data_IF_301668547504
#
_entry.id   IF_301668547504
#
_cell.length_a   1.000
_cell.length_b   1.000
_cell.length_c   1.000
_cell.angle_alpha   90.00
_cell.angle_beta   90.00
_cell.angle_gamma   90.00
#
_symmetry.space_group_name_H-M   'P 1'
#
loop_
_entity.id
_entity.type
_entity.pdbx_description
1 polymer ?
#
# COMPACT_ATOMS: atom_id res chain seq x y z
N UNK A 1 13.20 -2.51 7.09
CA UNK A 1 13.55 -1.16 7.17
C UNK A 1 12.99 -0.09 7.38
N UNK A 2 13.87 1.36 7.71
CA UNK A 2 13.12 2.92 7.94
C UNK A 2 13.65 2.99 6.60
N UNK A 3 12.40 3.83 6.16
CA UNK A 3 12.52 4.38 4.48
C UNK A 3 13.62 5.59 4.16
N UNK A 4 14.32 6.23 5.59
CA UNK A 4 14.93 7.08 4.74
C UNK A 4 14.79 8.78 5.19
N UNK A 5 13.31 8.65 5.37
CA UNK A 5 12.56 10.03 6.24
C UNK A 5 11.67 9.37 7.24
N UNK A 6 11.48 10.91 7.82
CA UNK A 6 10.46 10.43 8.79
C UNK A 6 9.29 11.13 8.69
N UNK A 7 8.99 11.53 7.34
CA UNK A 7 7.52 12.11 6.84
C UNK A 7 7.09 11.18 6.71
N UNK A 8 6.48 9.91 6.81
CA UNK A 8 5.48 8.84 7.11
C UNK A 8 5.17 8.55 5.38
N UNK A 9 6.22 8.33 4.54
CA UNK A 9 5.69 7.94 3.48
C UNK A 9 7.46 6.98 2.48
N UNK A 10 7.13 5.79 1.87
CA UNK A 10 7.26 5.22 0.93
C UNK A 10 7.74 5.88 -0.46
N UNK A 11 8.47 5.65 -1.57
CA UNK A 11 8.39 5.70 -2.50
C UNK A 11 7.52 4.71 -3.60
N UNK A 12 6.81 5.29 -4.54
CA UNK A 12 5.47 4.33 -5.34
C UNK A 12 6.31 2.90 -6.03
N UNK A 13 6.89 3.42 -6.43
CA UNK A 13 8.12 1.65 -6.54
C UNK A 13 8.82 1.67 -4.78
N UNK A 14 8.24 0.18 -4.58
CA UNK A 14 9.07 0.36 -3.16
C UNK A 14 8.78 -1.76 -3.07
N UNK A 15 10.47 -1.56 -3.06
CA UNK A 15 10.89 -3.23 -2.99
C UNK A 15 11.22 -3.63 -1.51
N UNK A 16 10.52 -4.80 -0.60
CA UNK A 16 10.21 -5.44 0.17
C UNK A 16 12.10 -6.34 0.59
N UNK A 17 12.58 -5.74 -0.42
CA UNK A 17 13.90 -6.63 -0.18
C UNK A 17 15.54 -5.40 -0.24
N UNK A 18 16.15 -5.81 0.88
CA UNK A 18 17.85 -5.14 0.72
C UNK A 18 18.99 -6.27 -0.05
N UNK A 19 20.35 -5.23 -0.96
CA UNK A 19 21.22 -6.27 -0.54
C UNK A 19 21.78 -6.49 0.60
N UNK A 20 21.56 -7.28 1.36
CA UNK A 20 22.93 -7.85 2.44
C UNK A 20 24.13 -7.28 2.48
N UNK A 21 24.04 -6.92 3.96
CA UNK A 21 25.52 -6.12 4.39
C UNK A 21 26.06 -5.22 3.11
N UNK A 22 25.37 -4.80 2.50
CA UNK A 22 25.73 -3.29 1.62
C UNK A 22 25.06 -1.97 2.93
N UNK A 23 23.46 -1.96 3.68
CA UNK A 23 22.98 -1.38 4.35
C UNK A 23 23.29 -1.04 5.60
N UNK A 24 23.75 -0.41 6.21
CA UNK A 24 24.05 -0.52 7.68
C UNK A 24 23.42 0.66 8.23
N UNK A 25 23.69 1.35 9.89
CA UNK A 25 23.54 2.39 10.30
C UNK A 25 24.27 3.35 9.78
N UNK A 26 24.12 4.52 9.79
CA UNK A 26 24.90 5.55 8.77
C UNK A 26 24.81 5.46 7.43
N UNK A 27 24.37 4.54 6.73
CA UNK A 27 24.15 4.14 5.13
C UNK A 27 24.20 5.35 4.49
N UNK A 28 25.29 6.03 3.99
CA UNK A 28 25.20 7.78 3.22
C UNK A 28 24.51 7.58 2.12
N UNK A 29 23.62 6.51 1.23
CA UNK A 29 22.74 6.43 0.49
C UNK A 29 21.38 5.93 0.96
N UNK A 30 20.77 6.59 2.12
CA UNK A 30 19.82 6.40 3.15
C UNK A 30 18.16 6.79 2.26
N UNK A 31 18.23 7.29 1.02
CA UNK A 31 17.55 7.81 0.13
C UNK A 31 16.89 7.21 -0.69
N UNK A 32 17.51 5.60 -0.65
CA UNK A 32 17.43 4.73 -1.84
C UNK A 32 16.56 3.44 -0.88
N UNK A 33 16.74 3.57 0.67
CA UNK A 33 16.23 3.26 1.39
C UNK A 33 14.08 3.21 1.14
N UNK A 34 14.00 4.38 0.69
CA UNK A 34 12.60 4.55 0.29
C UNK A 34 11.78 3.55 -0.85
N UNK A 35 12.72 2.93 -1.56
CA UNK A 35 12.51 2.15 -2.82
C UNK A 35 13.26 0.70 -2.64
N UNK A 36 13.81 0.79 -1.89
CA UNK A 36 14.27 -0.88 -1.43
C UNK A 36 15.02 -1.31 -2.67
N UNK A 37 15.69 -2.90 -2.73
CA UNK A 37 16.64 -3.22 -4.27
C UNK A 37 15.64 -4.56 -4.80
N UNK A 38 15.31 -3.87 -6.37
CA UNK A 38 15.08 -4.96 -6.87
C UNK A 38 15.91 -6.23 -7.17
N UNK A 39 16.89 -6.28 -6.97
CA UNK A 39 17.99 -7.78 -7.16
C UNK A 39 18.19 -7.88 -5.30
N UNK A 40 17.77 -7.11 -4.13
CA UNK A 40 17.74 -7.06 -3.36
C UNK A 40 18.01 -8.93 -2.57
N UNK A 41 18.54 -9.47 -1.88
CA UNK A 41 18.21 -11.12 -1.52
C UNK A 41 18.24 -11.20 -0.20
N UNK A 42 18.02 -10.07 0.77
CA UNK A 42 17.28 -10.46 2.15
C UNK A 42 15.78 -9.21 2.31
N UNK A 43 14.59 -10.31 2.63
CA UNK A 43 13.85 -9.70 3.03
C UNK A 43 14.16 -8.86 4.29
N UNK A 44 13.19 -7.56 3.48
CA UNK A 44 13.56 -6.30 4.66
C UNK A 44 11.96 -5.69 4.56
N UNK A 45 10.90 -5.44 5.49
CA UNK A 45 9.73 -4.78 5.00
C UNK A 45 10.01 -3.28 5.14
N UNK A 46 9.21 -2.64 4.43
CA UNK A 46 9.89 -1.06 4.85
C UNK A 46 8.78 -0.47 6.00
N UNK A 47 9.44 0.62 6.41
CA UNK A 47 8.55 0.94 7.32
C UNK A 47 8.60 2.68 7.94
N UNK A 48 7.69 3.64 7.59
CA UNK A 48 7.47 5.12 7.58
C UNK A 48 6.86 5.16 9.12
N UNK A 49 8.17 6.14 9.42
CA UNK A 49 7.90 6.89 10.98
C UNK A 49 7.34 8.57 10.20
N UNK A 50 6.79 9.03 11.23
CA UNK A 50 6.08 10.07 11.56
C UNK A 50 5.79 10.33 12.85
N UNK A 51 5.57 11.71 13.25
CA UNK A 51 4.75 11.68 14.32
C UNK A 51 3.55 12.43 14.01
N UNK A 52 2.27 12.49 14.39
CA UNK A 52 1.04 13.26 14.69
C UNK A 52 1.28 14.66 14.38
N UNK A 53 2.00 15.12 15.49
CA UNK A 53 2.88 16.63 15.71
C UNK A 53 3.72 17.43 14.35
N UNK A 54 4.26 18.24 14.62
CA UNK A 54 5.60 18.67 14.28
C UNK A 54 6.99 17.92 14.14
N UNK A 55 6.86 17.60 16.03
CA UNK A 55 8.42 16.85 16.62
C UNK A 55 7.72 15.69 17.17
N UNK A 56 8.33 15.04 17.73
CA UNK A 56 8.54 13.41 18.12
C UNK A 56 7.66 13.71 19.93
N UNK A 57 8.20 15.21 20.42
CA UNK A 57 7.56 15.01 21.92
C UNK A 57 6.60 16.05 21.54
N UNK A 58 6.19 16.32 23.13
CA UNK A 58 4.57 16.88 23.05
C UNK A 58 5.08 18.18 23.78
N UNK A 59 4.51 19.38 22.85
CA UNK A 59 4.41 20.79 23.14
C UNK A 59 3.29 21.66 22.82
N UNK A 60 2.38 22.36 24.30
CA UNK A 60 1.21 22.78 24.45
C UNK A 60 0.93 23.77 23.31
N UNK A 61 1.92 24.60 23.11
CA UNK A 61 2.20 25.15 21.66
C UNK A 61 1.91 24.86 20.47
N UNK A 62 1.76 23.30 20.58
CA UNK A 62 1.40 22.56 18.86
C UNK A 62 -0.16 21.86 18.92
N UNK A 63 -0.63 22.48 20.04
CA UNK A 63 -1.91 21.79 20.04
C UNK A 63 -3.07 22.10 18.56
N UNK A 64 -3.18 23.46 18.22
CA UNK A 64 -3.50 23.16 16.91
C UNK A 64 -2.57 23.02 15.78
N UNK A 65 -1.70 22.53 15.50
CA UNK A 65 -0.27 22.25 14.54
C UNK A 65 -0.86 20.56 14.41
N UNK A 66 -1.84 19.41 15.20
CA UNK A 66 -1.90 17.92 14.97
C UNK A 66 -2.30 17.96 13.31
N UNK A 67 -1.94 16.84 12.86
CA UNK A 67 -2.43 16.35 11.45
C UNK A 67 -3.54 16.27 11.49
N UNK A 68 -4.19 17.05 10.18
CA UNK A 68 -5.79 16.52 10.40
C UNK A 68 -6.27 15.20 9.43
N UNK A 69 -7.12 14.75 9.69
CA UNK A 69 -8.00 13.64 8.89
C UNK A 69 -7.56 13.40 7.23
N UNK A 70 -7.19 14.15 6.82
CA UNK A 70 -6.95 14.57 5.23
C UNK A 70 -5.46 14.33 4.91
N UNK A 71 -4.85 15.11 6.20
CA UNK A 71 -3.07 14.77 6.16
C UNK A 71 -2.72 13.37 6.47
N UNK A 72 -3.56 12.89 7.62
CA UNK A 72 -3.07 11.01 8.09
C UNK A 72 -4.06 10.18 7.03
N UNK A 73 -4.64 10.60 6.30
CA UNK A 73 -5.20 9.72 5.31
C UNK A 73 -4.00 9.55 3.94
N UNK A 74 -4.03 10.35 3.57
CA UNK A 74 -2.77 10.65 2.41
C UNK A 74 -1.72 9.99 3.24
N UNK A 75 -1.01 9.96 3.78
CA UNK A 75 -0.53 9.15 5.08
C UNK A 75 -0.33 7.97 4.76
N UNK A 76 -1.40 7.30 5.10
CA UNK A 76 -1.57 6.15 4.86
C UNK A 76 -1.72 5.36 3.78
N UNK A 77 -2.35 5.98 1.93
CA UNK A 77 -2.28 5.98 0.79
C UNK A 77 -0.78 5.65 0.74
N UNK A 78 0.36 7.08 1.03
CA UNK A 78 1.85 7.04 0.73
C UNK A 78 2.64 5.66 1.32
N UNK A 79 1.85 5.34 2.66
CA UNK A 79 2.58 4.44 3.09
C UNK A 79 2.36 2.74 3.30
N UNK A 80 0.86 2.62 3.69
CA UNK A 80 0.48 1.45 3.55
C UNK A 80 0.31 0.83 2.23
N UNK A 81 -0.15 2.03 1.07
CA UNK A 81 -0.80 1.70 0.04
C UNK A 81 0.49 1.73 -1.12
N UNK A 82 1.53 2.12 -0.52
CA UNK A 82 3.35 1.70 -0.90
C UNK A 82 3.78 0.85 -0.40
N UNK A 83 3.18 -0.43 -0.08
CA UNK A 83 4.17 -1.18 0.46
C UNK A 83 4.94 -1.45 1.66
N UNK A 84 4.26 -0.17 2.72
CA UNK A 84 5.26 -0.03 3.69
C UNK A 84 3.99 -0.19 5.35
N UNK A 85 4.78 -0.42 6.19
CA UNK A 85 4.26 0.08 7.59
C UNK A 85 3.79 1.36 7.74
N UNK A 86 3.32 1.81 8.65
CA UNK A 86 2.84 3.32 9.03
C UNK A 86 3.64 3.21 10.77
N UNK A 87 3.98 3.89 10.98
CA UNK A 87 4.48 3.62 12.59
C UNK A 87 4.49 5.22 13.13
N UNK A 88 3.03 5.46 13.55
CA UNK A 88 2.54 7.00 13.41
C UNK A 88 2.79 7.20 15.28
N UNK A 89 3.47 8.09 15.79
CA UNK A 89 4.05 8.78 16.54
C UNK A 89 2.55 9.71 17.66
N UNK A 90 2.40 9.05 18.56
CA UNK A 90 1.75 9.59 19.46
C UNK A 90 2.17 10.47 20.78
N UNK A 91 2.74 12.01 20.90
CA UNK A 91 3.51 12.21 22.14
C UNK A 91 2.26 12.56 23.07
N UNK A 92 3.01 11.84 24.20
CA UNK A 92 2.43 11.73 25.53
C UNK A 92 2.53 13.12 26.31
N UNK A 93 1.32 13.43 27.04
CA UNK A 93 1.87 14.98 27.77
C UNK A 93 2.65 14.61 28.85
N UNK A 94 3.15 15.25 29.79
CA UNK A 94 3.62 15.49 31.51
C UNK A 94 2.99 14.41 32.39
N UNK A 95 1.71 14.28 32.20
CA UNK A 95 0.95 13.56 32.63
C UNK A 95 0.72 11.92 32.22
N UNK A 96 1.29 11.56 30.91
CA UNK A 96 1.68 10.72 30.53
C UNK A 96 0.21 10.55 29.58
N UNK A 97 -0.99 11.41 28.83
CA UNK A 97 -2.14 11.24 28.56
C UNK A 97 -1.48 11.71 26.90
N UNK A 98 -2.24 11.11 25.83
CA UNK A 98 -2.41 11.64 24.53
C UNK A 98 -3.13 13.17 24.72
N UNK A 99 -3.29 13.96 24.41
CA UNK A 99 -3.89 14.62 24.22
C UNK A 99 -5.12 14.55 23.26
N UNK A 100 -6.30 15.29 23.51
CA UNK A 100 -7.54 14.99 22.88
C UNK A 100 -7.54 15.42 21.76
N UNK A 101 -6.88 16.04 21.16
CA UNK A 101 -6.82 16.59 19.82
C UNK A 101 -6.29 15.02 18.35
N UNK A 102 -5.54 14.92 19.74
CA UNK A 102 -4.31 13.70 18.52
C UNK A 102 -5.53 12.50 18.67
N UNK A 103 -6.36 12.14 19.46
CA UNK A 103 -6.77 10.56 19.90
C UNK A 103 -8.38 10.85 19.08
N UNK A 104 -8.70 12.54 19.04
CA UNK A 104 -9.52 12.54 17.95
C UNK A 104 -9.46 12.63 16.81
N UNK A 105 -8.48 13.01 16.01
CA UNK A 105 -8.10 12.97 14.42
C UNK A 105 -7.64 11.38 14.49
N UNK A 106 -7.15 10.86 15.56
CA UNK A 106 -7.07 9.47 15.00
C UNK A 106 -7.97 8.39 14.99
N UNK A 107 -8.81 8.49 15.41
CA UNK A 107 -10.00 7.96 15.53
C UNK A 107 -10.70 8.14 14.32
N UNK A 108 -11.09 9.67 14.07
CA UNK A 108 -11.61 10.07 13.01
C UNK A 108 -10.74 9.55 11.51
N UNK A 109 -9.48 9.58 11.28
CA UNK A 109 -8.87 8.91 10.55
C UNK A 109 -9.11 7.39 9.68
N UNK A 110 -8.91 7.02 11.10
CA UNK A 110 -9.30 5.40 10.84
C UNK A 110 -10.88 5.40 10.54
N UNK A 111 -11.61 5.97 11.09
CA UNK A 111 -13.14 6.16 10.47
C UNK A 111 -13.05 6.56 8.85
N UNK A 112 -12.41 7.02 8.39
CA UNK A 112 -12.41 7.69 7.03
C UNK A 112 -11.81 6.57 6.28
N UNK A 113 -10.83 6.15 6.55
CA UNK A 113 -9.90 5.04 5.65
C UNK A 113 -10.62 4.09 5.84
N UNK A 114 -11.77 3.34 6.89
CA UNK A 114 -12.63 2.61 6.81
C UNK A 114 -13.77 2.78 5.73
N UNK A 115 -14.48 3.83 6.06
CA UNK A 115 -15.42 4.34 5.17
C UNK A 115 -14.94 4.48 3.40
N UNK A 116 -13.88 4.51 3.15
CA UNK A 116 -13.47 4.65 1.68
C UNK A 116 -12.94 3.26 0.94
N UNK A 117 -12.88 2.50 1.73
CA UNK A 117 -12.75 1.00 1.51
C UNK A 117 -14.01 0.47 1.73
N UNK A 118 -15.10 0.80 2.51
CA UNK A 118 -16.33 -0.16 2.64
C UNK A 118 -17.12 -0.87 1.68
N UNK A 119 -17.14 -0.29 0.38
CA UNK A 119 -17.74 -1.03 -0.34
C UNK A 119 -16.68 -1.92 -1.65
N UNK A 120 -16.89 -2.79 -1.37
CA UNK A 120 -15.69 -3.84 -2.24
C UNK A 120 -16.50 -4.11 -3.57
N UNK A 121 -16.74 -3.46 -4.53
CA UNK A 121 -17.44 -4.00 -5.96
C UNK A 121 -17.18 -4.80 -6.63
N UNK A 122 -15.90 -5.79 -6.40
CA UNK A 122 -15.25 -7.10 -6.48
C UNK A 122 -15.98 -8.44 -5.75
N UNK A 123 -17.00 -7.91 -4.52
CA UNK A 123 -17.11 -9.04 -3.86
C UNK A 123 -18.31 -9.77 -4.93
N UNK A 124 -18.09 -11.26 -4.99
CA UNK A 124 -18.87 -12.34 -5.53
C UNK A 124 -18.96 -11.87 -7.33
N UNK A 125 -17.80 -10.92 -7.65
CA UNK A 125 -17.83 -10.75 -8.95
C UNK A 125 -16.27 -11.72 -9.50
N UNK A 126 -16.28 -12.38 -10.80
CA UNK A 126 -15.45 -13.66 -10.92
C UNK A 126 -14.54 -13.21 -12.03
N UNK A 127 -13.15 -13.06 -12.02
CA UNK A 127 -12.56 -12.59 -13.05
C UNK A 127 -12.23 -13.26 -14.03
N UNK A 128 -11.98 -13.14 -15.39
CA UNK A 128 -11.42 -13.69 -16.45
C UNK A 128 -9.85 -13.38 -16.29
N UNK A 129 -9.02 -14.56 -16.37
CA UNK A 129 -7.62 -14.39 -16.47
C UNK A 129 -7.35 -14.52 -17.62
N UNK A 130 -6.49 -13.89 -18.46
CA UNK A 130 -5.62 -14.27 -19.57
C UNK A 130 -4.66 -15.89 -19.17
N UNK A 131 -4.32 -16.06 -18.34
CA UNK A 131 -3.53 -17.54 -17.83
C UNK A 131 -3.68 -17.59 -16.54
N UNK A 132 -3.32 -19.01 -16.09
CA UNK A 132 -3.64 -19.71 -14.95
C UNK A 132 -3.37 -20.94 -14.70
N UNK A 133 -2.46 -21.21 -13.58
CA UNK A 133 -2.05 -22.57 -13.15
C UNK A 133 -2.73 -23.55 -12.62
N UNK A 134 -4.01 -23.07 -12.52
CA UNK A 134 -5.03 -24.03 -12.62
C UNK A 134 -5.13 -24.92 -10.78
N UNK A 135 -5.29 -25.84 -10.58
CA UNK A 135 -5.87 -26.36 -9.57
C UNK A 135 -6.50 -25.21 -8.27
N UNK A 136 -5.48 -25.38 -7.55
CA UNK A 136 -6.42 -24.38 -6.25
C UNK A 136 -5.18 -22.76 -6.59
N UNK A 137 -4.88 -22.71 -7.33
CA UNK A 137 -4.17 -20.98 -7.86
C UNK A 137 -5.15 -20.58 -9.01
N UNK A 138 -6.21 -20.53 -8.91
CA UNK A 138 -7.46 -20.20 -10.30
C UNK A 138 -8.04 -18.67 -9.81
N UNK A 139 -8.51 -18.02 -10.91
CA UNK A 139 -8.70 -16.58 -10.62
C UNK A 139 -9.86 -16.11 -9.54
N UNK A 140 -10.28 -17.41 -8.95
CA UNK A 140 -11.17 -17.14 -8.13
C UNK A 140 -10.30 -16.44 -6.54
N UNK A 141 -9.12 -16.95 -7.09
CA UNK A 141 -8.25 -16.37 -5.23
C UNK A 141 -8.25 -15.13 -5.42
N UNK A 142 -8.40 -14.26 -6.65
CA UNK A 142 -8.16 -12.86 -6.90
C UNK A 142 -9.22 -11.84 -5.89
N UNK A 143 -10.63 -12.24 -6.08
CA UNK A 143 -11.78 -11.83 -5.45
C UNK A 143 -12.40 -12.23 -3.83
N UNK A 144 -12.00 -13.30 -3.39
CA UNK A 144 -12.23 -14.03 -2.64
C UNK A 144 -12.27 -13.65 -0.68
N UNK A 145 -11.32 -12.64 -1.03
CA UNK A 145 -11.45 -12.08 0.27
C UNK A 145 -10.12 -12.87 1.41
N UNK A 146 -9.42 -14.08 1.00
CA UNK A 146 -9.03 -14.89 1.75
C UNK A 146 -7.42 -14.43 0.95
N UNK A 147 -6.66 -14.33 2.64
CA UNK A 147 -4.87 -13.93 2.96
C UNK A 147 -4.19 -15.38 2.25
N UNK A 148 -4.77 -16.31 2.25
CA UNK A 148 -3.97 -17.63 2.26
C UNK A 148 -4.27 -18.44 0.92
N UNK A 149 -5.23 -17.96 -0.02
CA UNK A 149 -5.08 -18.22 -1.63
C UNK A 149 -4.80 -17.01 -2.28
N UNK A 150 -4.65 -17.67 -3.84
CA UNK A 150 -3.96 -16.60 -4.72
C UNK A 150 -3.86 -17.39 -6.04
N UNK A 151 -4.33 -16.36 -7.17
CA UNK A 151 -4.29 -17.13 -7.99
C UNK A 151 -2.56 -16.86 -8.65
N UNK A 152 -2.11 -17.62 -10.00
CA UNK A 152 -0.45 -17.56 -9.91
C UNK A 152 -1.41 -18.09 -12.00
N UNK A 153 -0.22 -17.75 -12.46
CA UNK A 153 0.21 -17.85 -13.66
C UNK A 153 1.13 -19.65 -13.95
N UNK A 154 1.11 -19.73 -14.52
CA UNK A 154 2.18 -20.86 -15.12
C UNK A 154 3.17 -20.29 -15.03
N UNK A 155 4.38 -21.15 -14.92
CA UNK A 155 5.97 -21.32 -14.90
C UNK A 155 5.98 -20.45 -16.49
N UNK A 156 7.05 -19.33 -16.04
CA UNK A 156 7.59 -18.79 -16.98
C UNK A 156 6.79 -17.55 -18.14
N UNK A 157 5.59 -17.67 -17.57
CA UNK A 157 4.24 -16.11 -18.56
C UNK A 157 4.65 -15.47 -17.04
N UNK A 158 5.72 -14.29 -17.47
CA UNK A 158 5.85 -13.11 -16.08
C UNK A 158 4.96 -11.95 -16.89
N UNK A 159 4.07 -12.29 -18.19
CA UNK A 159 2.55 -10.84 -18.20
C UNK A 159 1.31 -11.43 -18.14
N UNK A 160 0.12 -11.37 -17.81
CA UNK A 160 -0.97 -11.38 -17.60
C UNK A 160 -2.28 -10.68 -17.32
N UNK A 161 -3.59 -10.80 -18.00
CA UNK A 161 -4.33 -9.53 -17.56
C UNK A 161 -5.88 -10.27 -16.98
N UNK A 162 -5.89 -9.40 -15.87
CA UNK A 162 -7.01 -9.55 -15.29
C UNK A 162 -8.15 -8.64 -15.62
N UNK A 163 -9.57 -9.55 -15.97
CA UNK A 163 -10.62 -8.77 -16.44
C UNK A 163 -11.75 -8.86 -15.71
N UNK A 164 -12.38 -7.66 -15.46
CA UNK A 164 -13.82 -7.86 -14.66
C UNK A 164 -14.82 -7.10 -14.96
N UNK A 165 -15.83 -7.66 -15.56
CA UNK A 165 -17.17 -7.26 -16.18
C UNK A 165 -18.10 -7.22 -14.96
N UNK A 166 -18.99 -6.75 -14.60
CA UNK A 166 -20.34 -6.15 -14.16
C UNK A 166 -21.20 -5.74 -14.66
N UNK A 167 -22.67 -6.56 -14.70
CA UNK A 167 -23.97 -5.77 -15.50
C UNK A 167 -24.04 -4.87 -16.13
N UNK A 168 -24.04 -3.64 -15.06
CA UNK A 168 -23.75 -2.03 -15.55
C UNK A 168 -22.31 -1.55 -15.35
N UNK A 169 -22.07 -0.13 -15.58
CA UNK A 169 -21.10 0.72 -15.67
C UNK A 169 -20.96 0.95 -13.92
N UNK A 170 -19.65 0.52 -13.40
CA UNK A 170 -19.34 1.05 -11.97
C UNK A 170 -18.39 2.30 -12.10
N UNK A 171 -18.88 2.55 -10.67
CA UNK A 171 -18.22 3.79 -10.41
C UNK A 171 -16.94 3.34 -9.44
N UNK A 172 -15.62 3.42 -10.09
CA UNK A 172 -14.64 2.99 -8.83
C UNK A 172 -13.79 4.12 -9.09
N UNK A 173 -13.42 4.82 -7.23
CA UNK A 173 -12.48 5.85 -7.06
C UNK A 173 -11.33 5.49 -6.32
N UNK A 174 -11.13 3.91 -6.18
CA UNK A 174 -9.93 3.13 -5.32
C UNK A 174 -9.56 1.81 -5.71
N UNK A 175 -8.57 1.30 -6.12
CA UNK A 175 -7.89 -0.35 -5.96
C UNK A 175 -6.60 -0.65 -5.05
N UNK A 176 -7.31 -1.70 -4.41
CA UNK A 176 -6.71 -2.47 -3.31
C UNK A 176 -6.00 -4.20 -4.23
N UNK A 177 -4.69 -3.90 -4.57
CA UNK A 177 -3.89 -4.58 -5.12
C UNK A 177 -2.72 -5.57 -4.32
N UNK A 178 -2.70 -6.86 -3.87
CA UNK A 178 -1.94 -7.56 -2.91
C UNK A 178 -1.54 -8.79 -3.83
N UNK A 179 0.06 -8.97 -3.37
CA UNK A 179 0.42 -10.39 -3.52
C UNK A 179 0.74 -11.17 -2.63
N UNK A 180 0.36 -12.34 -2.75
CA UNK A 180 0.90 -13.44 -1.57
C UNK A 180 2.34 -13.17 -1.70
N UNK A 181 2.69 -12.81 -0.35
CA UNK A 181 3.92 -12.73 0.15
C UNK A 181 4.82 -13.49 0.75
N UNK A 182 4.33 -14.44 1.08
CA UNK A 182 4.87 -15.72 1.24
C UNK A 182 5.88 -16.30 0.13
N UNK A 183 5.49 -16.32 -0.77
CA UNK A 183 6.69 -16.29 -1.93
C UNK A 183 6.92 -15.36 -2.42
N UNK A 184 7.27 -14.17 -2.06
CA UNK A 184 8.11 -12.88 -2.15
C UNK A 184 6.87 -11.75 -3.05
N UNK A 185 7.78 -10.99 -3.22
CA UNK A 185 6.91 -9.90 -4.11
C UNK A 185 7.80 -9.86 -5.94
N UNK A 186 6.80 -9.68 -6.54
CA UNK A 186 7.02 -10.55 -8.09
C UNK A 186 6.86 -8.83 -9.27
N UNK A 187 5.46 -8.47 -8.67
CA UNK A 187 5.05 -7.63 -9.77
C UNK A 187 6.16 -6.14 -9.85
N UNK A 188 6.65 -6.17 -10.85
CA UNK A 188 7.43 -5.18 -11.39
C UNK A 188 6.77 -3.70 -12.46
N UNK A 189 5.73 -3.95 -12.68
CA UNK A 189 4.70 -2.78 -13.02
C UNK A 189 2.86 -3.76 -13.55
N UNK A 190 2.00 -2.54 -13.34
CA UNK A 190 0.99 -2.88 -13.80
C UNK A 190 0.34 -1.83 -14.67
N UNK A 191 -0.86 -1.66 -15.38
CA UNK A 191 -1.63 -0.87 -15.69
C UNK A 191 -3.11 -0.97 -15.79
N UNK A 192 -3.49 -0.28 -15.51
CA UNK A 192 -5.29 -0.14 -15.33
C UNK A 192 -5.98 0.49 -16.57
N UNK A 193 -7.17 0.05 -16.83
CA UNK A 193 -7.82 0.19 -18.37
C UNK A 193 -8.81 -0.23 -17.80
N UNK A 194 -9.77 0.24 -19.03
CA UNK A 194 -11.37 0.53 -18.44
C UNK A 194 -11.84 0.13 -19.78
N UNK A 195 -13.15 -0.62 -20.10
CA UNK A 195 -13.43 -1.09 -21.28
C UNK A 195 -14.44 -0.18 -21.69
N UNK A 196 -14.28 0.58 -22.97
CA UNK A 196 -15.56 1.81 -23.69
C UNK A 196 -15.81 1.28 -24.86
N UNK A 197 -17.50 0.67 -24.72
CA UNK A 197 -17.64 -0.15 -26.59
C UNK A 197 -17.08 -0.66 -27.29
N UNK A 198 -16.25 -1.72 -26.31
CA UNK A 198 -15.41 -2.55 -27.37
C UNK A 198 -13.75 -1.90 -27.27
N UNK A 199 -13.41 -0.55 -26.54
CA UNK A 199 -12.22 -0.44 -26.41
C UNK A 199 -11.60 -0.77 -25.35
N UNK A 200 -10.11 -0.35 -25.15
CA UNK A 200 -9.35 -0.62 -23.89
C UNK A 200 -9.30 0.54 -23.66
N UNK A 201 -9.16 1.36 -22.48
CA UNK A 201 -8.61 2.36 -22.40
C UNK A 201 -7.86 2.65 -21.27
N UNK A 202 -6.69 3.51 -21.51
CA UNK A 202 -6.46 3.55 -19.99
C UNK A 202 -6.52 4.23 -18.87
N UNK A 203 -6.99 4.19 -17.59
CA UNK A 203 -7.22 4.72 -16.47
C UNK A 203 -6.16 5.30 -16.41
N UNK A 204 -6.23 6.88 -15.95
CA UNK A 204 -5.33 7.79 -15.41
C UNK A 204 -5.24 8.02 -14.24
N UNK A 205 -4.45 6.99 -13.29
CA UNK A 205 -4.20 6.76 -12.11
C UNK A 205 -3.11 8.68 -11.21
N UNK A 206 -3.13 8.18 -10.35
CA UNK A 206 -2.12 9.57 -9.52
C UNK A 206 -1.03 9.04 -9.36
N UNK A 207 -0.89 8.27 -9.56
CA UNK A 207 0.08 7.73 -9.05
C UNK A 207 0.62 6.12 -10.13
N UNK A 208 2.12 6.31 -9.90
CA UNK A 208 2.85 5.54 -11.09
C UNK A 208 2.43 3.91 -10.40
N UNK A 209 2.38 3.12 -11.51
CA UNK A 209 2.09 1.56 -11.48
C UNK A 209 3.21 1.04 -11.76
N UNK A 210 3.87 0.49 -10.17
CA UNK A 210 4.90 0.15 -10.70
C UNK A 210 4.93 -1.59 -9.51
N UNK A 211 5.20 -1.51 -8.65
CA UNK A 211 5.47 -2.53 -7.47
C UNK A 211 4.18 -2.68 -6.47
N UNK A 212 3.46 -3.64 -6.26
CA UNK A 212 3.03 -4.12 -5.77
C UNK A 212 2.66 -4.01 -4.43
N UNK A 213 3.67 -5.73 -3.89
CA UNK A 213 3.87 -5.94 -2.71
C UNK A 213 2.38 -7.13 -1.70
N UNK A 214 2.58 -6.48 -0.64
CA UNK A 214 1.91 -6.81 0.58
C UNK A 214 0.55 -5.88 -0.18
N UNK A 215 0.56 -4.53 -0.36
CA UNK A 215 -0.55 -3.74 -0.49
C UNK A 215 -0.44 -2.34 -1.38
N UNK A 216 -1.03 -2.09 -2.14
CA UNK A 216 -1.04 -1.37 -3.17
C UNK A 216 -2.25 -0.57 -3.11
#
# INVERSE_FOLDING_TARGET
RWVGNENGFAGATNWSFLRAGEVYPGYPKYRELQYGHADGNQWTAAECDVSIRPGWFYHPEEDDRVKTVEQLTDLYYRSVGHNATLLLNFPVNRDGLIHPTDSANAVDFYKNVQKQLANNLLKGVLPVVSNERGGKYTAKAVTDGEYDTYWATEDSVTSAVIEFEWPAPQKVNRMLLQEYIPLGQRVQSFVVEYNKEGEWLPVKLNEETTTIGYKR
#
